data_IF_046929731176
#
_entry.id   IF_046929731176
#
_cell.length_a   1.000
_cell.length_b   1.000
_cell.length_c   1.000
_cell.angle_alpha   90.00
_cell.angle_beta   90.00
_cell.angle_gamma   90.00
#
_symmetry.space_group_name_H-M   'P 1'
#
loop_
_entity.id
_entity.type
_entity.pdbx_description
1 polymer ?
#
# COMPACT_ATOMS: atom_id res chain seq x y z
N UNK A 1 13.33 14.24 -3.52
CA UNK A 1 12.23 13.03 -4.45
C UNK A 1 11.63 12.69 -3.18
N UNK A 2 9.84 12.30 -2.72
CA UNK A 2 9.20 11.94 -2.35
C UNK A 2 10.25 10.20 -1.66
N UNK A 3 10.11 9.95 -0.55
CA UNK A 3 10.98 8.99 -0.30
C UNK A 3 9.26 8.10 0.52
N UNK A 4 9.20 6.67 0.53
CA UNK A 4 7.90 5.95 0.76
C UNK A 4 8.54 5.11 2.04
N UNK A 5 8.18 5.18 3.38
CA UNK A 5 8.58 4.54 4.63
C UNK A 5 7.14 3.62 4.93
N UNK A 6 7.46 2.49 5.18
CA UNK A 6 6.89 1.40 5.55
C UNK A 6 6.74 0.97 6.67
N UNK A 7 5.86 1.45 7.77
CA UNK A 7 5.91 0.29 9.53
C UNK A 7 6.18 -0.90 8.97
N UNK A 8 6.98 -1.81 10.20
CA UNK A 8 7.13 -3.55 10.37
C UNK A 8 5.90 -4.44 9.81
N UNK A 9 5.20 -3.29 10.59
CA UNK A 9 3.47 -4.07 10.29
C UNK A 9 2.83 -3.90 8.87
N UNK A 10 2.93 -3.18 8.64
CA UNK A 10 2.59 -3.10 7.14
C UNK A 10 3.38 -3.54 6.43
N UNK A 11 4.52 -3.86 6.43
CA UNK A 11 5.26 -4.83 5.83
C UNK A 11 4.42 -6.52 5.48
N UNK A 12 4.41 -7.17 7.09
CA UNK A 12 3.96 -7.86 7.25
C UNK A 12 2.25 -8.30 6.66
N UNK A 13 1.38 -6.81 6.58
CA UNK A 13 0.40 -6.89 6.09
C UNK A 13 0.68 -7.27 4.11
N UNK A 14 1.72 -7.00 3.64
CA UNK A 14 1.65 -7.08 2.28
C UNK A 14 2.30 -8.40 1.98
N UNK A 15 3.25 -8.84 3.08
CA UNK A 15 3.28 -10.69 3.00
C UNK A 15 2.55 -11.12 3.02
N UNK A 16 1.41 -11.13 4.21
CA UNK A 16 0.55 -11.90 4.67
C UNK A 16 -0.58 -12.06 2.83
N UNK A 17 -1.20 -10.85 2.65
CA UNK A 17 -1.53 -10.38 1.13
C UNK A 17 -1.05 -11.16 0.06
N UNK A 18 0.22 -11.27 -0.12
CA UNK A 18 1.08 -12.27 -1.40
C UNK A 18 0.50 -13.14 -1.23
N UNK A 19 0.59 -14.18 0.08
CA UNK A 19 0.66 -15.16 0.40
C UNK A 19 -0.80 -15.79 0.05
N UNK A 20 -1.56 -15.33 0.98
CA UNK A 20 -3.11 -15.93 0.53
C UNK A 20 -3.39 -15.51 -1.26
N UNK A 21 -2.71 -14.67 -2.02
CA UNK A 21 -3.23 -14.38 -3.16
C UNK A 21 -2.27 -16.19 -3.88
N UNK A 22 -1.14 -16.08 -3.67
CA UNK A 22 -0.35 -17.02 -3.90
C UNK A 22 -0.62 -18.74 -4.17
N UNK A 23 -1.19 -18.54 -2.90
CA UNK A 23 -2.28 -20.11 -2.72
C UNK A 23 -3.04 -20.46 -3.81
N UNK A 24 -3.88 -19.44 -4.89
CA UNK A 24 -4.04 -20.28 -6.18
C UNK A 24 -3.47 -19.65 -7.53
N UNK A 25 -2.27 -18.78 -7.32
CA UNK A 25 -1.74 -18.42 -8.04
C UNK A 25 -0.92 -17.34 -8.02
N UNK A 26 0.36 -17.19 -8.05
CA UNK A 26 1.92 -16.79 -7.70
C UNK A 26 1.98 -15.74 -8.81
N UNK A 27 1.52 -15.65 -10.00
CA UNK A 27 1.78 -14.85 -10.73
C UNK A 27 0.83 -13.76 -10.64
N UNK A 28 -0.59 -14.02 -10.34
CA UNK A 28 -1.63 -12.54 -9.77
C UNK A 28 -0.72 -12.16 -8.31
N UNK A 29 -0.19 -12.94 -7.57
CA UNK A 29 -0.01 -11.89 -6.34
C UNK A 29 1.00 -11.33 -6.55
N UNK A 30 2.28 -11.34 -7.51
CA UNK A 30 3.30 -10.80 -8.28
C UNK A 30 2.67 -8.81 -8.81
N UNK A 31 1.71 -9.36 -9.95
CA UNK A 31 0.69 -8.59 -10.21
C UNK A 31 0.04 -7.80 -9.42
N UNK A 32 -0.62 -8.17 -7.95
CA UNK A 32 -0.94 -7.88 -7.40
C UNK A 32 0.19 -6.65 -6.24
N UNK A 33 1.20 -7.29 -6.20
CA UNK A 33 2.56 -6.50 -5.45
C UNK A 33 3.04 -4.92 -6.54
N UNK A 34 3.15 -5.54 -8.12
CA UNK A 34 3.02 -4.42 -8.60
C UNK A 34 2.37 -3.57 -9.20
N UNK A 35 0.59 -3.35 -8.17
CA UNK A 35 -0.45 -2.29 -8.63
C UNK A 35 -0.18 -1.96 -7.21
N UNK A 36 0.29 -2.52 -6.02
CA UNK A 36 0.32 -1.94 -5.31
C UNK A 36 1.76 -0.89 -4.81
N UNK A 37 3.21 -0.98 -5.90
CA UNK A 37 3.85 0.18 -5.87
C UNK A 37 3.80 1.52 -6.91
N UNK A 38 2.77 0.68 -7.86
CA UNK A 38 2.43 1.92 -8.94
C UNK A 38 1.43 2.92 -7.76
N UNK A 39 0.29 2.29 -6.92
CA UNK A 39 -0.01 3.14 -6.02
C UNK A 39 0.65 4.14 -5.21
N UNK A 40 1.39 3.58 -4.23
CA UNK A 40 2.91 4.07 -3.57
C UNK A 40 3.66 5.28 -4.27
N UNK A 41 3.83 5.17 -5.48
CA UNK A 41 4.55 6.01 -6.60
C UNK A 41 3.21 7.34 -6.36
N UNK A 42 2.25 6.72 -7.13
CA UNK A 42 0.91 7.95 -6.92
C UNK A 42 1.17 9.13 -5.86
N UNK A 43 1.09 8.21 -4.59
CA UNK A 43 0.54 8.80 -3.43
C UNK A 43 2.11 9.57 -3.58
N UNK A 44 3.20 9.30 -3.50
CA UNK A 44 4.32 10.21 -3.16
C UNK A 44 4.14 10.77 -3.94
N UNK A 45 3.52 11.17 -5.40
CA UNK A 45 3.84 12.17 -5.82
C UNK A 45 2.66 13.04 -5.87
N UNK A 46 1.46 12.67 -5.11
CA UNK A 46 0.27 13.46 -5.11
C UNK A 46 0.01 13.31 -3.50
N UNK A 47 0.82 13.34 -2.31
CA UNK A 47 0.56 13.46 -0.97
C UNK A 47 -0.77 13.54 -0.61
N UNK A 48 -1.94 14.75 -0.93
CA UNK A 48 -2.85 15.09 -0.77
C UNK A 48 -3.59 14.15 -1.65
N UNK A 49 -3.97 13.33 -2.32
CA UNK A 49 -4.84 12.85 -2.93
C UNK A 49 -5.89 11.93 -2.17
N UNK A 50 -5.57 11.26 -1.29
CA UNK A 50 -6.32 10.12 -0.09
C UNK A 50 -7.09 11.33 0.41
N UNK A 51 -8.64 10.84 1.19
CA UNK A 51 -9.29 10.93 1.61
C UNK A 51 -8.88 11.46 3.02
N UNK A 52 -8.90 12.82 3.89
CA UNK A 52 -8.53 12.72 4.91
C UNK A 52 -9.21 12.19 5.78
N UNK A 53 -8.70 11.23 6.97
CA UNK A 53 -9.83 10.32 8.10
C UNK A 53 -9.39 10.87 9.44
N UNK A 54 -9.63 11.89 9.57
CA UNK A 54 -9.27 12.62 11.00
C UNK A 54 -10.02 12.24 11.93
N UNK A 55 -11.07 11.29 11.94
CA UNK A 55 -12.16 10.64 12.73
C UNK A 55 -11.04 9.43 13.12
N UNK A 56 -10.21 8.67 12.49
CA UNK A 56 -9.92 7.43 12.85
C UNK A 56 -8.40 8.31 13.58
N UNK A 57 -7.68 9.27 12.79
CA UNK A 57 -6.35 9.91 13.52
C UNK A 57 -5.85 10.51 12.38
N UNK A 58 -4.82 11.97 13.58
CA UNK A 58 -4.82 13.01 13.13
C UNK A 58 -3.86 12.82 11.86
N UNK A 59 -4.05 13.84 10.16
CA UNK A 59 -3.20 13.66 9.76
C UNK A 59 -3.16 12.11 8.66
N UNK A 60 -4.01 11.00 9.29
CA UNK A 60 -4.27 9.93 8.50
C UNK A 60 -5.38 10.49 7.09
N UNK A 61 -4.99 9.43 6.27
CA UNK A 61 -5.52 9.48 4.90
C UNK A 61 -5.62 8.55 4.42
N UNK A 62 -6.88 8.17 3.35
CA UNK A 62 -7.02 6.89 2.87
C UNK A 62 -7.26 6.94 1.30
N UNK A 63 -6.21 6.48 0.54
CA UNK A 63 -5.99 6.51 -0.57
C UNK A 63 -6.24 4.74 -1.68
#
# INVERSE_FOLDING_TARGET
MAQITRRPLAAADILDIWDQIAEDSIEQADRWVDKLDGKFKLIASQPLMGRARNELAAAFRRC
#
